data_IF_424853237011
#
_entry.id   IF_424853237011
#
_cell.length_a   1.000
_cell.length_b   1.000
_cell.length_c   1.000
_cell.angle_alpha   90.00
_cell.angle_beta   90.00
_cell.angle_gamma   90.00
#
_symmetry.space_group_name_H-M   'P 1'
#
loop_
_entity.id
_entity.type
_entity.pdbx_description
1 polymer ?
#
# COMPACT_ATOMS: atom_id res chain seq x y z
N UNK A 1 19.67 22.34 34.33
CA UNK A 1 19.76 21.10 33.32
C UNK A 1 19.54 21.97 32.05
N UNK A 2 20.03 22.44 31.54
CA UNK A 2 19.94 23.28 30.26
C UNK A 2 21.73 22.14 29.38
N UNK A 3 20.69 21.88 28.21
CA UNK A 3 21.95 20.90 27.49
C UNK A 3 21.88 20.86 25.74
N UNK A 4 23.09 21.09 25.38
CA UNK A 4 23.23 20.54 23.62
C UNK A 4 23.59 21.88 22.74
N UNK A 5 24.40 22.56 22.91
CA UNK A 5 24.76 23.22 21.59
C UNK A 5 26.46 22.93 21.56
N UNK A 6 26.49 22.02 20.17
CA UNK A 6 27.69 21.06 19.86
C UNK A 6 27.02 21.23 18.37
N UNK A 7 27.98 22.45 17.45
CA UNK A 7 28.66 22.71 16.04
C UNK A 7 29.01 21.50 15.92
N UNK A 8 29.07 20.67 14.53
CA UNK A 8 29.95 20.46 13.01
C UNK A 8 29.85 19.18 12.89
N UNK A 9 28.90 19.41 11.14
CA UNK A 9 29.17 18.50 10.22
C UNK A 9 30.27 19.17 9.21
N UNK A 10 31.25 18.92 9.43
CA UNK A 10 32.50 18.69 8.20
C UNK A 10 31.93 18.53 6.82
N UNK A 11 32.34 19.64 5.79
CA UNK A 11 31.98 19.50 4.40
C UNK A 11 33.11 18.72 4.30
N UNK A 12 32.60 17.77 2.50
CA UNK A 12 33.31 16.92 2.00
C UNK A 12 34.53 16.52 2.06
N UNK A 13 34.95 15.22 1.60
CA UNK A 13 35.83 15.07 0.55
C UNK A 13 36.28 13.41 0.79
N UNK A 14 36.03 12.80 -0.37
CA UNK A 14 36.68 11.82 -0.39
C UNK A 14 35.95 10.77 -1.71
N UNK A 15 35.66 11.78 -3.21
CA UNK A 15 36.00 11.01 -3.90
C UNK A 15 37.31 10.55 -4.69
N UNK A 16 38.15 8.77 -4.84
CA UNK A 16 38.92 8.95 -5.75
C UNK A 16 39.00 7.57 -4.85
N UNK A 17 38.84 6.26 -5.12
CA UNK A 17 39.43 5.06 -5.22
C UNK A 17 38.48 4.00 -5.80
N UNK A 18 38.24 3.84 -7.13
CA UNK A 18 37.53 2.83 -7.94
C UNK A 18 39.19 1.60 -8.06
N UNK A 19 38.53 0.86 -7.74
CA UNK A 19 39.09 -0.49 -8.41
C UNK A 19 37.98 -1.32 -9.16
N UNK A 20 37.87 -1.44 -10.57
CA UNK A 20 37.36 -2.26 -11.29
C UNK A 20 37.17 -3.74 -10.28
N UNK A 21 36.08 -4.00 -9.77
CA UNK A 21 35.92 -5.60 -8.85
C UNK A 21 34.75 -5.81 -9.45
N UNK A 22 33.83 -6.30 -10.75
CA UNK A 22 32.64 -7.29 -10.61
C UNK A 22 31.35 -6.27 -11.03
N UNK A 23 31.16 -6.23 -12.38
CA UNK A 23 30.29 -6.53 -13.35
C UNK A 23 29.73 -7.46 -13.38
N UNK A 24 29.26 -8.15 -12.15
CA UNK A 24 28.34 -9.36 -11.95
C UNK A 24 27.93 -9.18 -10.87
N UNK A 25 26.82 -8.48 -10.77
CA UNK A 25 25.65 -7.78 -9.53
C UNK A 25 24.77 -7.22 -10.30
N UNK A 26 23.72 -7.54 -11.09
CA UNK A 26 22.22 -7.20 -11.29
C UNK A 26 22.25 -7.69 -9.69
N UNK A 27 22.44 -6.67 -7.97
CA UNK A 27 21.59 -6.58 -7.46
C UNK A 27 19.77 -6.65 -7.91
N UNK A 28 19.69 -8.42 -8.31
CA UNK A 28 18.09 -8.07 -8.20
C UNK A 28 17.46 -8.08 -6.43
N UNK A 29 17.39 -6.52 -6.01
CA UNK A 29 16.98 -6.61 -4.72
C UNK A 29 15.75 -7.28 -4.34
N UNK A 30 15.98 -8.47 -3.70
CA UNK A 30 15.10 -9.12 -3.55
C UNK A 30 13.70 -8.56 -3.24
N UNK A 31 12.98 -8.67 -4.59
CA UNK A 31 11.49 -7.85 -3.92
C UNK A 31 10.68 -8.93 -2.86
N UNK A 32 10.91 -8.09 -1.73
CA UNK A 32 10.29 -8.50 -0.44
C UNK A 32 9.08 -9.13 -0.50
N UNK A 33 9.05 -10.60 -0.64
CA UNK A 33 7.74 -10.85 -1.71
C UNK A 33 6.29 -10.80 -0.84
N UNK A 34 5.65 -9.99 -1.53
CA UNK A 34 4.47 -9.03 -0.85
C UNK A 34 2.98 -9.67 -1.65
N UNK A 35 1.71 -10.12 -0.96
CA UNK A 35 0.64 -10.22 -1.39
C UNK A 35 0.19 -9.12 -2.08
N UNK A 36 -0.43 -9.37 -2.97
CA UNK A 36 -1.47 -8.13 -4.21
C UNK A 36 -2.82 -8.48 -3.85
N UNK A 37 -3.44 -7.89 -3.56
CA UNK A 37 -5.03 -8.13 -3.57
C UNK A 37 -5.65 -7.39 -4.65
N UNK A 38 -6.69 -7.88 -5.49
CA UNK A 38 -7.96 -7.32 -5.87
C UNK A 38 -9.42 -7.09 -5.43
N UNK A 39 -9.95 -6.41 -4.77
CA UNK A 39 -11.54 -6.33 -4.07
C UNK A 39 -12.64 -5.85 -5.13
N UNK A 40 -13.66 -6.43 -5.22
CA UNK A 40 -15.25 -6.60 -5.63
C UNK A 40 -15.73 -6.00 -4.65
N UNK A 41 -16.20 -5.12 -4.63
CA UNK A 41 -17.56 -4.91 -3.48
C UNK A 41 -18.26 -4.18 -3.90
N UNK A 42 -19.70 -4.25 -3.37
CA UNK A 42 -21.26 -3.96 -3.28
C UNK A 42 -20.88 -2.50 -2.79
N UNK A 43 -22.10 -1.43 -3.50
CA UNK A 43 -21.94 -0.42 -2.43
C UNK A 43 -23.28 -0.97 -2.02
N UNK A 44 -23.21 -0.14 -0.37
CA UNK A 44 -24.72 -0.52 0.14
C UNK A 44 -24.52 1.11 1.31
N UNK A 45 -26.01 1.54 1.05
CA UNK A 45 -26.33 2.36 1.34
C UNK A 45 -26.78 2.65 3.05
N UNK A 46 -25.60 3.07 3.89
CA UNK A 46 -25.92 2.55 5.48
C UNK A 46 -27.18 2.99 5.56
N UNK A 47 -27.90 1.96 6.80
CA UNK A 47 -29.48 1.60 7.78
C UNK A 47 -30.34 1.68 6.45
N UNK A 48 -30.32 1.76 5.16
CA UNK A 48 -31.39 1.45 4.14
C UNK A 48 -31.79 0.00 3.75
N UNK A 49 -30.93 -0.95 3.99
CA UNK A 49 -30.93 -2.24 4.18
C UNK A 49 -31.08 -2.79 1.74
N UNK A 50 -30.89 -1.41 1.59
CA UNK A 50 -30.31 -1.57 -0.01
C UNK A 50 -29.46 -2.07 -0.39
N UNK A 51 -29.65 -3.20 -0.60
CA UNK A 51 -27.99 -3.36 -1.55
C UNK A 51 -27.77 -3.38 -3.28
N UNK A 52 -28.06 -2.26 -3.68
CA UNK A 52 -28.30 -2.10 -5.04
C UNK A 52 -27.23 -3.07 -5.72
N UNK A 53 -27.23 -2.64 -7.21
CA UNK A 53 -26.03 -2.96 -7.70
C UNK A 53 -24.98 -2.71 -8.09
N UNK A 54 -24.31 -1.95 -7.77
CA UNK A 54 -23.29 -0.84 -7.71
C UNK A 54 -21.89 -1.84 -7.22
N UNK A 55 -21.10 -1.92 -7.91
CA UNK A 55 -19.72 -2.54 -7.60
C UNK A 55 -18.83 -1.32 -7.69
N UNK A 56 -17.80 -1.52 -7.10
CA UNK A 56 -16.75 -0.60 -7.02
C UNK A 56 -15.15 -1.73 -7.05
N UNK A 57 -14.01 -1.30 -7.62
CA UNK A 57 -12.97 -2.29 -7.30
C UNK A 57 -12.18 -1.49 -6.60
N UNK A 58 -10.67 -2.04 -5.97
CA UNK A 58 -10.19 -1.76 -5.15
C UNK A 58 -8.81 -2.85 -5.25
N UNK A 59 -7.57 -2.28 -5.14
CA UNK A 59 -6.47 -2.84 -4.83
C UNK A 59 -5.88 -2.71 -4.04
N UNK A 60 -4.89 -3.62 -3.19
CA UNK A 60 -4.31 -3.45 -2.12
C UNK A 60 -3.03 -4.46 -2.21
N UNK A 61 -1.90 -4.37 -1.20
CA UNK A 61 -1.06 -4.80 -1.13
C UNK A 61 -0.10 -4.86 0.11
N UNK A 62 0.29 -6.40 0.95
CA UNK A 62 0.16 -6.49 2.20
C UNK A 62 1.26 -7.58 2.42
N UNK A 63 2.02 -7.69 3.62
CA UNK A 63 3.01 -8.46 4.40
C UNK A 63 1.86 -10.10 4.62
N UNK A 64 0.83 -10.39 4.46
CA UNK A 64 0.42 -10.93 4.37
C UNK A 64 -1.17 -10.72 3.18
N UNK A 65 -1.59 -12.08 2.88
CA UNK A 65 -2.70 -12.30 2.27
C UNK A 65 -4.06 -10.96 2.74
N UNK A 66 -4.38 -11.64 4.65
CA UNK A 66 -5.27 -10.56 4.94
C UNK A 66 -4.86 -8.95 4.45
N UNK A 67 -3.48 -8.88 4.76
CA UNK A 67 -3.16 -7.52 4.52
C UNK A 67 -3.56 -6.63 3.13
N UNK A 68 -3.11 -7.51 2.28
CA UNK A 68 -3.41 -7.42 1.50
C UNK A 68 -5.06 -7.14 0.81
N UNK A 69 -5.87 -7.83 1.48
CA UNK A 69 -7.24 -7.93 1.48
C UNK A 69 -8.02 -6.83 1.99
N UNK A 70 -7.42 -6.10 3.22
CA UNK A 70 -7.94 -5.47 3.87
C UNK A 70 -7.63 -3.97 3.21
N UNK A 71 -6.22 -4.14 3.13
CA UNK A 71 -5.80 -2.68 2.09
C UNK A 71 -6.91 -2.90 0.97
N UNK A 72 -7.17 -3.81 -0.16
CA UNK A 72 -8.09 -3.58 -1.66
C UNK A 72 -9.28 -2.95 -1.07
N UNK A 73 -9.92 -3.76 0.44
CA UNK A 73 -11.25 -3.54 0.79
C UNK A 73 -11.37 -2.00 0.89
N UNK A 74 -10.27 -1.09 1.90
CA UNK A 74 -10.29 -0.27 2.26
C UNK A 74 -9.71 1.19 0.91
N UNK A 75 -9.20 0.85 0.54
CA UNK A 75 -9.33 1.54 -1.41
C UNK A 75 -10.99 1.75 -1.64
N UNK A 76 -11.47 0.41 -1.99
CA UNK A 76 -12.92 0.53 -2.61
C UNK A 76 -13.84 1.69 -1.67
N UNK A 77 -13.53 1.33 0.01
CA UNK A 77 -14.33 2.31 0.62
C UNK A 77 -13.42 3.83 0.41
N UNK A 78 -12.66 3.69 0.34
CA UNK A 78 -11.59 5.31 -0.25
C UNK A 78 -12.98 5.80 -1.44
N UNK A 79 -13.00 5.02 -2.45
CA UNK A 79 -13.55 5.40 -3.78
C UNK A 79 -14.87 5.74 -3.41
N UNK A 80 -15.64 4.28 -3.05
CA UNK A 80 -17.46 4.65 -1.92
C UNK A 80 -17.52 6.13 -1.53
N UNK A 81 -16.72 6.28 -0.58
CA UNK A 81 -16.67 8.02 -0.06
C UNK A 81 -16.45 8.75 -0.37
N UNK A 82 -15.65 9.12 -1.04
CA UNK A 82 -15.10 9.94 -2.96
C UNK A 82 -16.32 10.12 -3.56
N UNK A 83 -17.09 9.04 -4.14
CA UNK A 83 -18.21 9.19 -4.68
C UNK A 83 -19.74 8.97 -4.76
N UNK A 84 -19.81 8.52 -3.34
CA UNK A 84 -21.42 8.42 -2.79
C UNK A 84 -21.47 9.83 -0.97
N UNK A 85 -20.22 9.79 -0.93
CA UNK A 85 -19.98 10.36 0.54
C UNK A 85 -19.80 9.35 1.75
N UNK A 86 -20.09 9.63 2.67
CA UNK A 86 -20.00 8.99 4.16
C UNK A 86 -21.38 7.69 4.92
N UNK A 87 -22.44 8.26 3.78
CA UNK A 87 -23.53 7.47 3.78
C UNK A 87 -23.66 5.89 3.07
N UNK A 88 -22.27 5.76 2.62
CA UNK A 88 -22.46 4.44 2.27
C UNK A 88 -21.14 3.62 2.46
N UNK A 89 -21.26 2.43 1.94
CA UNK A 89 -20.07 1.33 2.73
C UNK A 89 -20.20 0.32 1.57
N UNK A 90 -18.38 0.10 1.43
CA UNK A 90 -18.28 -1.64 0.80
C UNK A 90 -18.97 -2.52 1.81
N UNK A 91 -19.35 -3.58 1.07
CA UNK A 91 -19.95 -4.29 1.41
C UNK A 91 -20.70 -6.01 0.51
N UNK A 92 -20.16 -7.22 0.79
CA UNK A 92 -20.09 -8.16 0.17
C UNK A 92 -18.76 -8.43 -0.80
N UNK A 93 -17.69 -8.19 0.04
CA UNK A 93 -16.72 -8.19 -1.02
C UNK A 93 -15.77 -9.41 -1.79
N UNK A 94 -15.39 -9.72 -3.20
CA UNK A 94 -15.21 -10.39 -3.53
C UNK A 94 -13.27 -10.68 -3.30
N UNK A 95 -12.51 -11.05 -3.22
CA UNK A 95 -11.02 -11.19 -3.13
C UNK A 95 -10.73 -11.75 -4.05
N UNK A 96 -9.49 -11.49 -4.81
CA UNK A 96 -8.37 -11.98 -5.39
C UNK A 96 -7.35 -11.77 -5.30
N UNK A 97 -6.10 -12.65 -4.31
CA UNK A 97 -5.01 -12.61 -4.18
C UNK A 97 -3.66 -13.09 -4.51
N UNK A 98 -2.83 -12.81 -4.89
CA UNK A 98 -1.65 -13.53 -5.78
C UNK A 98 -0.27 -13.26 -4.56
N UNK A 99 0.70 -13.64 -4.63
CA UNK A 99 2.00 -13.94 -3.90
C UNK A 99 2.79 -13.96 -4.81
N UNK A 100 3.38 -12.47 -4.81
CA UNK A 100 4.33 -11.75 -5.70
C UNK A 100 5.72 -11.52 -4.97
#
# INVERSE_FOLDING_TARGET
MVSHKIRAALVAALLVLVPLAGAAGADAVPMKKKWYSSATCAVEKIGSGDHGDKQLKGNGTGKSKKAAENAAQSDVQAQISQKYGTGYRAHHCTFRSVFK
#
